data_IF_036691148870
#
_entry.id   IF_036691148870
#
_cell.length_a   1.000
_cell.length_b   1.000
_cell.length_c   1.000
_cell.angle_alpha   90.00
_cell.angle_beta   90.00
_cell.angle_gamma   90.00
#
_symmetry.space_group_name_H-M   'P 1'
#
loop_
_entity.id
_entity.type
_entity.pdbx_description
1 polymer ?
#
# COMPACT_ATOMS: atom_id res chain seq x y z
N UNK A 1 -14.36 -20.02 2.66
CA UNK A 1 -15.33 -20.01 2.03
C UNK A 1 -13.91 -20.14 0.33
N UNK A 2 -14.18 -20.96 0.11
CA UNK A 2 -13.39 -21.37 -0.92
C UNK A 2 -13.89 -22.91 -1.77
N UNK A 3 -15.56 -22.74 -2.37
CA UNK A 3 -15.80 -23.91 -2.37
C UNK A 3 -15.92 -24.30 -4.23
N UNK A 4 -15.05 -23.58 -5.12
CA UNK A 4 -14.62 -23.27 -5.96
C UNK A 4 -13.15 -23.16 -6.53
N UNK A 5 -12.46 -23.29 -7.19
CA UNK A 5 -11.00 -23.18 -7.84
C UNK A 5 -11.01 -21.59 -7.84
N UNK A 6 -12.33 -21.06 -8.48
CA UNK A 6 -12.03 -19.31 -9.04
C UNK A 6 -12.72 -18.91 -8.10
N UNK A 7 -13.56 -19.17 -6.61
CA UNK A 7 -14.24 -18.59 -5.61
C UNK A 7 -12.50 -18.94 -4.25
N UNK A 8 -11.38 -18.92 -4.78
CA UNK A 8 -10.19 -18.73 -3.57
C UNK A 8 -9.57 -17.66 -3.49
N UNK A 9 -9.64 -17.38 -2.20
CA UNK A 9 -9.01 -16.04 -1.38
C UNK A 9 -7.89 -15.83 -0.49
N UNK A 10 -6.78 -15.32 -1.41
CA UNK A 10 -5.49 -15.27 -0.55
C UNK A 10 -5.67 -13.90 0.45
N UNK A 11 -5.68 -14.57 1.99
CA UNK A 11 -5.58 -13.35 2.79
C UNK A 11 -4.10 -14.13 3.49
N UNK A 12 -3.12 -13.08 3.19
CA UNK A 12 -2.15 -12.80 4.12
C UNK A 12 -2.52 -11.52 5.19
N UNK A 13 -1.44 -12.16 6.19
CA UNK A 13 -1.66 -11.68 7.70
C UNK A 13 -0.49 -10.70 8.20
N UNK A 14 -0.07 -9.58 8.21
CA UNK A 14 1.11 -9.38 8.62
C UNK A 14 1.11 -8.90 10.05
N UNK A 15 1.90 -8.93 11.13
CA UNK A 15 2.19 -7.97 11.95
C UNK A 15 3.06 -7.37 11.97
N UNK A 16 3.23 -5.63 11.73
CA UNK A 16 4.36 -4.87 11.95
C UNK A 16 4.12 -3.78 12.59
N UNK A 17 5.07 -2.77 12.69
CA UNK A 17 5.10 -1.44 13.39
C UNK A 17 4.17 -0.83 13.16
N UNK A 18 3.87 -0.01 14.20
CA UNK A 18 2.67 1.07 14.00
C UNK A 18 2.77 2.03 12.46
N UNK A 19 1.16 2.28 11.87
CA UNK A 19 1.17 2.90 11.10
C UNK A 19 1.62 4.32 11.21
N UNK A 20 2.28 5.05 10.43
CA UNK A 20 2.35 6.72 10.53
C UNK A 20 1.36 7.50 10.75
N UNK A 21 0.13 7.02 9.49
CA UNK A 21 -0.67 7.98 9.13
C UNK A 21 -2.04 6.93 10.22
N UNK A 22 -3.07 7.74 10.02
CA UNK A 22 -4.59 7.26 10.43
C UNK A 22 -4.85 6.34 9.76
N UNK A 23 -5.36 5.46 9.68
CA UNK A 23 -6.78 4.28 8.96
C UNK A 23 -7.80 5.41 8.94
N UNK A 24 -8.25 5.08 7.61
CA UNK A 24 -9.30 5.60 7.04
C UNK A 24 -10.42 4.40 6.86
N UNK A 25 -11.58 4.55 7.67
CA UNK A 25 -12.50 4.18 7.23
C UNK A 25 -13.97 3.80 5.94
N UNK A 26 -14.16 2.95 4.95
CA UNK A 26 -14.43 3.24 4.21
C UNK A 26 -15.62 1.57 4.35
N UNK A 27 -16.97 2.24 3.87
CA UNK A 27 -17.96 0.95 4.10
C UNK A 27 -17.83 0.15 5.04
N UNK A 28 -17.50 0.62 6.29
CA UNK A 28 -17.24 0.66 7.68
C UNK A 28 -15.77 -0.94 7.54
N UNK A 29 -15.09 -1.14 6.47
CA UNK A 29 -14.06 -1.50 6.66
C UNK A 29 -12.76 -0.57 6.73
N UNK A 30 -12.09 -0.75 8.03
CA UNK A 30 -10.79 -0.56 8.32
C UNK A 30 -9.80 -0.75 6.81
N UNK A 31 -9.23 0.71 6.21
CA UNK A 31 -8.56 0.20 5.04
C UNK A 31 -7.34 1.23 5.80
N UNK A 32 -5.78 1.36 5.22
CA UNK A 32 -4.76 2.33 5.58
C UNK A 32 -4.92 3.23 4.76
N UNK A 33 -4.16 4.41 4.62
CA UNK A 33 -4.20 5.97 4.26
C UNK A 33 -3.59 6.06 2.69
N UNK A 34 -3.93 6.22 1.85
CA UNK A 34 -3.37 5.98 0.56
C UNK A 34 -1.63 6.73 0.48
N UNK A 35 -1.36 7.52 1.30
CA UNK A 35 -0.03 8.52 2.01
C UNK A 35 0.65 6.79 2.35
N UNK A 36 0.05 6.20 3.51
CA UNK A 36 0.75 5.18 3.80
C UNK A 36 0.81 3.95 2.90
N UNK A 37 0.41 3.51 1.91
CA UNK A 37 0.03 2.82 0.57
C UNK A 37 1.43 3.22 -0.24
N UNK A 38 1.42 4.50 -0.21
CA UNK A 38 2.45 5.24 -1.30
C UNK A 38 3.43 4.85 -0.44
N UNK A 39 3.91 5.23 0.95
CA UNK A 39 5.09 5.06 1.56
C UNK A 39 5.67 3.80 1.53
N UNK A 40 4.75 2.94 2.16
CA UNK A 40 5.01 1.61 1.97
C UNK A 40 5.48 0.58 0.80
N UNK A 41 4.80 1.02 -0.58
CA UNK A 41 5.19 0.54 -1.65
C UNK A 41 6.51 1.22 -1.96
N UNK A 42 7.33 2.78 -2.09
CA UNK A 42 8.45 3.15 -2.21
C UNK A 42 9.44 2.46 -1.60
N UNK A 43 9.41 2.26 -0.40
CA UNK A 43 10.16 1.35 0.55
C UNK A 43 10.62 0.25 0.22
N UNK A 44 9.45 -0.99 -0.40
CA UNK A 44 9.10 -1.90 -0.90
C UNK A 44 10.51 -2.08 -2.35
N UNK A 45 10.13 -0.93 -3.20
CA UNK A 45 10.83 -0.75 -4.48
C UNK A 45 12.26 -0.26 -4.19
N UNK A 46 12.37 0.36 -2.96
CA UNK A 46 13.50 0.66 -2.72
C UNK A 46 14.82 -0.74 -2.51
N UNK A 47 13.98 -1.88 -1.93
CA UNK A 47 14.97 -2.61 -1.49
C UNK A 47 14.48 -4.23 -2.08
N UNK A 48 13.78 -4.15 -2.89
CA UNK A 48 13.44 -5.68 -3.75
C UNK A 48 11.97 -5.10 -4.96
N UNK A 49 12.94 -4.72 -6.05
CA UNK A 49 12.16 -4.33 -6.97
C UNK A 49 11.10 -5.85 -8.02
N UNK A 50 10.20 -5.26 -7.83
CA UNK A 50 9.20 -6.07 -8.69
C UNK A 50 8.16 -5.23 -9.89
N UNK A 51 7.75 -5.69 -10.60
CA UNK A 51 6.96 -4.76 -11.78
C UNK A 51 5.79 -4.26 -11.22
N UNK A 52 4.95 -5.31 -10.43
CA UNK A 52 3.72 -4.49 -9.95
C UNK A 52 3.51 -3.50 -9.37
N UNK A 53 4.70 -3.36 -8.36
CA UNK A 53 4.39 -2.05 -7.66
C UNK A 53 5.04 -0.87 -8.22
N UNK A 54 5.59 -1.07 -9.83
CA UNK A 54 5.85 0.42 -10.39
C UNK A 54 4.04 0.65 -11.10
N UNK A 55 3.82 -0.08 -11.28
CA UNK A 55 2.26 0.00 -11.94
C UNK A 55 1.30 0.62 -10.85
N UNK A 56 1.23 0.00 -9.58
CA UNK A 56 0.54 0.52 -8.21
C UNK A 56 1.14 2.28 -8.04
N UNK A 57 2.52 2.68 -8.05
CA UNK A 57 3.02 4.15 -7.94
C UNK A 57 2.17 4.84 -9.14
N UNK A 58 2.87 4.39 -10.78
CA UNK A 58 2.04 5.28 -11.41
C UNK A 58 0.74 5.80 -11.39
N UNK A 59 -0.35 4.89 -11.10
CA UNK A 59 -1.43 5.60 -10.43
C UNK A 59 -1.35 6.71 -9.56
N UNK A 60 -0.43 6.73 -8.76
CA UNK A 60 -0.49 7.98 -8.03
C UNK A 60 0.32 8.91 -8.59
N UNK A 61 0.86 8.43 -9.63
CA UNK A 61 2.15 10.06 -9.78
C UNK A 61 0.90 11.11 -10.33
N UNK A 62 -0.10 10.63 -11.52
CA UNK A 62 -1.14 11.83 -11.49
C UNK A 62 -1.29 12.59 -10.21
N UNK A 63 -1.74 12.14 -8.91
CA UNK A 63 -2.24 13.05 -8.34
C UNK A 63 -1.57 13.41 -6.81
N UNK A 64 0.07 12.94 -7.16
CA UNK A 64 1.43 13.23 -5.80
C UNK A 64 2.21 13.75 -6.31
N UNK A 65 3.44 14.26 -6.36
CA UNK A 65 4.55 14.08 -6.95
C UNK A 65 5.37 13.20 -6.46
N UNK A 66 6.46 12.63 -7.08
CA UNK A 66 7.51 11.78 -6.47
C UNK A 66 8.12 12.43 -5.35
N UNK A 67 8.58 13.67 -5.61
CA UNK A 67 8.92 14.47 -3.90
C UNK A 67 8.42 14.16 -2.84
N UNK A 68 6.67 14.65 -2.97
CA UNK A 68 5.73 13.81 -1.98
C UNK A 68 5.41 13.02 -1.57
N UNK A 69 5.82 12.18 -2.32
CA UNK A 69 5.87 10.35 -2.25
C UNK A 69 7.16 9.90 -1.19
N UNK A 70 8.02 10.76 -1.79
CA UNK A 70 9.77 10.52 -1.04
C UNK A 70 9.35 11.11 0.72
N UNK A 71 8.63 12.58 0.95
CA UNK A 71 8.11 12.69 1.98
C UNK A 71 7.61 11.85 2.87
N UNK A 72 6.67 10.98 2.44
CA UNK A 72 5.69 10.35 2.95
C UNK A 72 6.88 9.17 3.63
N UNK A 73 7.49 8.50 2.98
CA UNK A 73 8.48 7.98 3.41
C UNK A 73 9.63 7.89 3.81
N UNK A 74 10.20 8.97 4.63
CA UNK A 74 10.89 9.67 5.60
C UNK A 74 10.31 9.63 6.57
N UNK A 75 9.04 9.96 6.48
CA UNK A 75 8.35 9.67 8.28
C UNK A 75 8.39 8.64 8.29
N UNK A 76 9.16 7.90 7.89
CA UNK A 76 8.72 6.31 8.38
C UNK A 76 9.91 5.49 8.67
#
# INVERSE_FOLDING_TARGET
MGNSKEDFVKIDLYYTDDFIFDAVSKDTIRMTSENEIIAMKLYIILRCSRKKYFWDLDYYLDKVSIDEMISFNEQR
#
